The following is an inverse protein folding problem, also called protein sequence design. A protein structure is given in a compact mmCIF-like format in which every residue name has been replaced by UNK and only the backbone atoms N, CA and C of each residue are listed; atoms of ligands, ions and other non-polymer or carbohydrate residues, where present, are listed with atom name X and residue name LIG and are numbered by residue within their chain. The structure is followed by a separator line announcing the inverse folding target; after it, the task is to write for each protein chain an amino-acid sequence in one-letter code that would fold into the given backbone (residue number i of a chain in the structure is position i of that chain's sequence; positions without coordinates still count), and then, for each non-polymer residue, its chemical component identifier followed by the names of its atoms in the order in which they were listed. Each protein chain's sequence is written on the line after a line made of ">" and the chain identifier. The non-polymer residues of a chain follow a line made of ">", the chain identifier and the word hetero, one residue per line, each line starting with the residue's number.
data_IF_704986747734
#
_entry.id   IF_704986747734
#
_cell.length_a   1.000
_cell.length_b   1.000
_cell.length_c   1.000
_cell.angle_alpha   90.00
_cell.angle_beta   90.00
_cell.angle_gamma   90.00
#
_symmetry.space_group_name_H-M   'P 1'
#
loop_
_entity.id
_entity.type
_entity.pdbx_description
1 polymer ?
#
# COMPACT_ATOMS: atom_id res chain seq x y z
N UNK A 1 -9.41 -9.76 4.71
CA UNK A 1 -8.79 -8.83 5.42
C UNK A 1 -8.81 -7.49 4.77
N UNK A 2 -8.50 -7.74 2.87
CA UNK A 2 -8.23 -6.67 2.39
C UNK A 2 -9.34 -6.34 1.18
N UNK A 3 -10.30 -5.21 1.17
CA UNK A 3 -11.11 -5.05 0.59
C UNK A 3 -10.89 -4.57 -0.58
N UNK A 4 -9.73 -4.69 -1.47
CA UNK A 4 -8.74 -4.29 -2.90
C UNK A 4 -7.83 -4.87 -2.89
N UNK A 5 -8.07 -5.67 -4.57
CA UNK A 5 -7.05 -6.65 -4.76
C UNK A 5 -5.72 -5.71 -5.25
N UNK A 6 -5.36 -4.29 -4.89
CA UNK A 6 -4.34 -3.85 -5.14
C UNK A 6 -3.71 -3.96 -4.29
N UNK A 7 -4.24 -4.09 -2.57
CA UNK A 7 -3.00 -4.09 -1.52
C UNK A 7 -2.23 -5.62 -1.59
N UNK A 8 -2.50 -6.64 -1.82
CA UNK A 8 -1.90 -7.69 -2.22
C UNK A 8 -0.97 -7.55 -3.23
N UNK A 9 -1.10 -6.90 -4.29
CA UNK A 9 -0.52 -6.41 -5.39
C UNK A 9 0.71 -5.51 -4.75
N UNK A 10 1.02 -4.75 -3.72
CA UNK A 10 1.90 -4.14 -3.25
C UNK A 10 2.28 -4.29 -2.81
N UNK A 11 1.78 -5.41 -1.83
CA UNK A 11 2.89 -7.22 -0.99
C UNK A 11 3.74 -7.45 -1.90
N UNK A 12 3.20 -8.14 -3.47
CA UNK A 12 3.76 -8.65 -3.97
C UNK A 12 5.22 -8.26 -4.88
N UNK A 13 4.92 -6.43 -5.18
CA UNK A 13 6.22 -6.18 -5.57
C UNK A 13 7.38 -5.95 -4.19
N UNK A 14 6.93 -5.92 -3.22
CA UNK A 14 7.74 -5.73 -2.03
C UNK A 14 9.27 -6.51 -2.44
N UNK A 15 8.54 -8.22 -2.71
CA UNK A 15 9.21 -9.37 -2.20
C UNK A 15 10.31 -9.41 -3.46
N UNK A 16 10.28 -9.05 -4.74
CA UNK A 16 11.42 -8.98 -5.58
C UNK A 16 12.68 -7.83 -5.23
N UNK A 17 12.26 -6.84 -4.51
CA UNK A 17 13.39 -6.32 -3.92
C UNK A 17 14.03 -6.98 -2.82
N UNK A 18 13.57 -7.29 -2.17
CA UNK A 18 13.90 -7.82 -0.80
C UNK A 18 14.77 -8.71 -0.73
N UNK A 19 14.67 -9.84 -2.00
CA UNK A 19 15.18 -10.61 -2.76
C UNK A 19 16.89 -10.33 -3.76
N UNK A 20 16.21 -8.70 -4.34
CA UNK A 20 17.69 -8.65 -4.75
C UNK A 20 18.75 -8.20 -3.70
N UNK A 21 18.31 -7.32 -2.71
CA UNK A 21 19.24 -7.02 -1.75
C UNK A 21 20.13 -8.42 -0.82
N UNK A 22 19.61 -9.03 -0.85
CA UNK A 22 19.91 -10.62 -0.50
C UNK A 22 20.53 -10.83 -1.20
N UNK A 23 20.55 -11.30 -2.75
CA UNK A 23 21.18 -11.84 -3.63
C UNK A 23 22.67 -10.79 -3.62
N UNK A 24 22.45 -9.27 -3.70
CA UNK A 24 23.39 -8.46 -3.94
C UNK A 24 24.47 -8.44 -2.65
N UNK A 25 24.21 -8.87 -1.38
CA UNK A 25 25.19 -8.94 -0.31
C UNK A 25 25.66 -10.54 -0.47
N UNK A 26 25.21 -11.33 -0.95
CA UNK A 26 25.79 -12.41 -0.74
C UNK A 26 26.44 -12.72 -1.97
N UNK A 27 26.76 -11.77 -3.27
CA UNK A 27 27.43 -11.57 -4.39
C UNK A 27 28.78 -10.94 -4.01
N UNK A 28 28.21 -9.62 -3.11
CA UNK A 28 29.54 -9.00 -2.67
C UNK A 28 30.45 -9.47 -1.27
N UNK A 29 29.56 -11.01 -0.90
CA UNK A 29 30.62 -11.35 0.40
C UNK A 29 31.20 -12.88 -0.46
N UNK A 30 31.32 -12.83 -1.75
CA UNK A 30 31.94 -13.90 -2.30
C UNK A 30 31.38 -15.34 -2.00
N UNK A 31 30.56 -15.62 -1.30
CA UNK A 31 30.15 -16.96 -0.48
C UNK A 31 29.39 -17.48 -1.62
N UNK A 32 29.34 -18.52 -1.56
CA UNK A 32 28.40 -19.70 -3.07
C UNK A 32 26.97 -19.74 -2.81
N UNK A 33 26.39 -19.39 -3.93
CA UNK A 33 24.68 -19.72 -3.66
C UNK A 33 23.83 -21.36 -3.32
N UNK A 34 23.77 -21.54 -1.86
CA UNK A 34 23.08 -22.91 -1.87
C UNK A 34 21.79 -23.13 -1.74
N UNK A 35 21.69 -24.35 -1.09
CA UNK A 35 20.22 -24.28 -0.41
C UNK A 35 20.17 -23.73 0.50
N UNK A 36 21.21 -23.93 1.81
CA UNK A 36 21.20 -22.93 2.84
C UNK A 36 20.64 -21.45 2.41
N UNK A 37 21.22 -20.75 1.58
CA UNK A 37 20.21 -19.26 1.09
C UNK A 37 18.86 -19.43 0.18
N UNK A 38 18.52 -20.47 -0.46
CA UNK A 38 17.39 -20.65 -0.58
C UNK A 38 15.97 -20.42 0.63
N UNK A 39 16.37 -21.33 1.39
CA UNK A 39 15.90 -21.62 2.88
C UNK A 39 16.29 -20.13 3.37
N UNK A 40 16.95 -19.25 3.50
CA UNK A 40 17.28 -17.52 4.24
C UNK A 40 16.28 -16.41 3.10
N UNK A 41 16.38 -17.10 1.94
CA UNK A 41 15.25 -15.95 0.90
C UNK A 41 13.57 -16.41 1.31
N UNK A 42 13.72 -17.75 1.20
CA UNK A 42 12.33 -18.32 1.80
C UNK A 42 11.71 -17.52 3.63
N UNK A 43 12.70 -17.52 4.29
CA UNK A 43 12.49 -16.79 5.54
C UNK A 43 11.97 -15.53 5.43
N UNK A 44 13.20 -14.61 4.31
CA UNK A 44 12.99 -13.37 4.20
C UNK A 44 11.57 -12.82 3.91
N UNK A 45 11.24 -13.72 3.00
CA UNK A 45 9.66 -13.39 2.02
C UNK A 45 8.75 -13.51 3.61
N UNK A 46 8.53 -14.54 3.96
CA UNK A 46 7.93 -14.68 5.26
C UNK A 46 8.05 -13.22 6.32
N UNK A 47 9.45 -12.85 6.39
CA UNK A 47 9.59 -11.82 7.55
C UNK A 47 8.78 -10.52 6.22
N UNK A 48 9.41 -10.15 5.31
CA UNK A 48 9.19 -9.46 4.86
C UNK A 48 7.52 -9.07 4.21
N UNK A 49 7.02 -9.66 3.78
CA UNK A 49 5.28 -10.03 3.82
C UNK A 49 4.86 -9.84 5.14
N UNK A 50 5.13 -10.69 6.27
CA UNK A 50 4.52 -9.92 7.47
C UNK A 50 4.63 -8.74 7.68
N UNK A 51 5.93 -7.76 7.54
CA UNK A 51 5.79 -6.38 7.93
C UNK A 51 5.17 -5.63 7.38
N UNK A 52 5.42 -5.77 5.70
CA UNK A 52 4.39 -4.92 4.94
C UNK A 52 3.03 -5.52 5.14
N UNK A 53 1.74 -6.05 5.60
CA UNK A 53 0.94 -6.55 5.82
C UNK A 53 0.07 -6.36 7.35
N UNK A 54 1.53 -6.01 7.95
CA UNK A 54 0.81 -5.47 9.30
C UNK A 54 1.09 -3.74 9.64
N UNK A 55 1.89 -3.41 8.21
CA UNK A 55 1.52 -1.87 8.05
C UNK A 55 0.95 -1.27 7.24
N UNK A 56 0.12 -2.31 6.40
CA UNK A 56 -0.98 -1.81 5.61
C UNK A 56 -2.47 -1.83 6.66
N UNK A 57 -2.14 -2.44 7.59
CA UNK A 57 -3.32 -3.25 8.02
C UNK A 57 -3.91 -1.94 9.14
N UNK A 58 -2.65 -1.10 9.52
CA UNK A 58 -2.62 0.21 10.62
C UNK A 58 -2.53 0.81 9.72
N UNK A 59 -2.78 1.32 8.73
CA UNK A 59 -2.62 2.54 7.37
C UNK A 59 -4.11 2.98 7.60
N UNK A 60 -4.88 1.26 7.02
CA UNK A 60 -6.29 1.04 6.58
C UNK A 60 -7.14 1.27 8.17
N UNK A 61 -6.89 1.03 9.00
CA UNK A 61 -7.42 1.13 10.41
C UNK A 61 -7.32 2.80 10.84
N UNK A 62 -6.46 3.04 10.59
CA UNK A 62 -6.35 4.93 10.69
C UNK A 62 -6.93 5.50 9.35
N UNK A 63 -7.42 5.13 8.23
CA UNK A 63 -8.85 5.47 7.16
C UNK A 63 -9.77 5.40 7.83
N UNK A 64 -10.01 4.38 8.23
CA UNK A 64 -11.42 4.02 8.68
C UNK A 64 -12.04 4.79 9.93
N UNK A 65 -10.89 5.55 10.53
CA UNK A 65 -11.38 6.52 11.41
C UNK A 65 -11.19 8.02 10.98
N UNK A 66 -11.70 8.10 9.48
CA UNK A 66 -11.77 9.19 9.25
C UNK A 66 -10.48 10.44 8.40
N UNK A 67 -9.25 9.90 9.05
CA UNK A 67 -8.09 10.02 8.28
C UNK A 67 -7.92 10.54 6.66
N UNK A 68 -7.54 10.93 6.16
CA UNK A 68 -7.25 11.77 4.74
C UNK A 68 -6.23 10.41 4.08
N UNK A 69 -5.69 9.86 3.28
CA UNK A 69 -4.66 8.95 2.50
C UNK A 69 -3.35 9.56 3.43
N UNK A 70 -3.02 11.04 2.72
CA UNK A 70 -2.13 10.91 3.38
C UNK A 70 -1.67 11.13 4.83
N UNK A 71 -2.63 11.40 5.58
CA UNK A 71 -2.01 11.47 7.08
C UNK A 71 -2.32 10.40 7.67
N UNK A 72 -3.12 9.57 7.37
CA UNK A 72 -2.91 7.78 7.80
C UNK A 72 -1.82 7.16 7.29
N UNK A 73 -0.94 7.53 5.97
CA UNK A 73 0.05 7.03 5.70
C UNK A 73 1.31 7.67 6.98
N UNK A 74 1.01 8.84 6.78
CA UNK A 74 2.56 8.96 8.03
C UNK A 74 2.01 8.50 9.26
N UNK A 75 1.26 8.86 9.62
CA UNK A 75 1.14 8.54 11.48
C UNK A 75 0.84 6.69 11.30
N UNK A 76 0.23 6.36 10.13
CA UNK A 76 0.91 4.78 10.38
C UNK A 76 2.72 4.37 9.85
N UNK A 77 3.10 5.22 9.41
CA UNK A 77 4.27 4.63 9.11
C UNK A 77 5.11 5.19 10.56
N UNK A 78 5.33 6.63 10.82
CA UNK A 78 5.34 6.84 12.33
C UNK A 78 5.55 5.98 12.96
N UNK A 79 4.47 5.39 13.65
CA UNK A 79 4.13 4.72 14.54
C UNK A 79 4.48 2.95 14.72
N UNK A 80 5.12 2.93 13.05
CA UNK A 80 5.30 1.39 12.83
C UNK A 80 7.03 1.11 13.15
N UNK A 81 7.78 2.97 12.34
CA UNK A 81 8.94 2.63 12.33
C UNK A 81 9.46 2.32 13.23
N UNK A 82 9.39 2.43 14.60
CA UNK A 82 10.18 1.70 15.70
C UNK A 82 10.14 0.49 15.73
N UNK A 83 9.22 -0.15 15.86
CA UNK A 83 9.14 -1.65 15.98
C UNK A 83 9.64 -2.38 14.89
N UNK A 84 9.55 -1.88 13.45
CA UNK A 84 10.66 -2.35 12.36
C UNK A 84 11.94 -2.10 12.12
N UNK A 85 12.32 -1.37 13.01
CA UNK A 85 14.01 -0.78 12.94
C UNK A 85 14.34 -1.97 14.18
N UNK A 86 13.45 -1.91 15.25
CA UNK A 86 13.80 -2.52 16.51
C UNK A 86 14.00 -3.99 16.08
N UNK A 87 13.08 -4.80 15.30
CA UNK A 87 13.47 -6.13 14.87
C UNK A 87 14.03 -6.24 13.77
N UNK A 88 14.58 -5.32 13.07
CA UNK A 88 15.49 -5.36 12.09
C UNK A 88 16.58 -5.40 12.40
N UNK A 89 16.89 -4.79 13.63
CA UNK A 89 18.78 -4.50 14.05
C UNK A 89 18.56 -5.60 14.83
N UNK A 90 17.81 -6.51 15.89
CA UNK A 90 18.10 -7.21 16.76
C UNK A 90 18.04 -8.78 16.17
N UNK A 91 17.59 -8.81 14.93
CA UNK A 91 18.03 -9.79 13.90
C UNK A 91 19.27 -9.89 12.90
N UNK A 92 19.57 -8.79 12.88
CA UNK A 92 20.61 -8.54 12.16
C UNK A 92 21.88 -8.56 13.13
N UNK A 93 22.13 -8.46 14.33
CA UNK A 93 22.71 -8.57 15.36
C UNK A 93 22.93 -9.85 15.64
N UNK A 94 22.03 -10.43 15.82
CA UNK A 94 21.52 -11.90 16.27
C UNK A 94 22.20 -12.77 15.32
N UNK A 95 22.47 -12.01 13.78
CA UNK A 95 23.36 -12.97 12.43
C UNK A 95 24.38 -12.67 12.77
N UNK A 96 24.68 -11.83 13.27
CA UNK A 96 26.29 -11.34 12.62
C UNK A 96 27.34 -12.06 12.91
N UNK A 97 27.49 -12.59 13.94
CA UNK A 97 28.39 -13.87 14.14
C UNK A 97 28.58 -15.16 13.37
N UNK A 98 27.50 -15.21 12.72
CA UNK A 98 26.94 -16.30 12.12
C UNK A 98 27.39 -15.99 10.45
N UNK A 99 27.20 -14.60 10.36
CA UNK A 99 27.71 -13.80 8.91
C UNK A 99 29.08 -13.80 8.79
N UNK A 100 29.80 -13.91 10.58
CA UNK A 100 31.27 -13.53 10.36
C UNK A 100 31.89 -14.76 10.31
N UNK A 101 30.85 -15.82 10.39
CA UNK A 101 31.95 -16.99 10.83
C UNK A 101 32.44 -17.91 11.36
N UNK A 102 32.28 -16.94 12.46
CA UNK A 102 32.73 -17.25 14.59
C UNK A 102 32.41 -18.68 14.85
N UNK A 103 30.94 -18.74 13.89
CA UNK A 103 30.63 -20.44 14.34
C UNK A 103 31.17 -21.80 14.51
N UNK A 104 32.14 -21.81 13.30
CA UNK A 104 33.24 -22.87 13.85
C UNK A 104 32.71 -24.05 12.50
N UNK A 105 33.42 -25.30 12.05
CA UNK A 105 32.53 -25.78 11.09
C UNK A 105 30.98 -26.22 10.61
N UNK A 106 30.39 -25.68 11.83
CA UNK A 106 28.95 -25.21 11.01
C UNK A 106 28.72 -24.12 10.34
N UNK A 107 29.81 -23.06 10.00
CA UNK A 107 29.29 -21.80 9.39
C UNK A 107 29.48 -21.90 7.77
N UNK A 108 29.65 -23.32 7.07
CA UNK A 108 29.23 -23.25 5.67
C UNK A 108 27.76 -23.81 5.15
N UNK A 109 27.22 -24.05 6.13
CA UNK A 109 26.03 -23.93 5.79
C UNK A 109 24.90 -22.36 6.57
N UNK A 110 25.87 -21.90 7.98
CA UNK A 110 24.93 -21.25 8.36
C UNK A 110 25.26 -19.85 7.99
N UNK A 111 26.41 -19.56 7.69
CA UNK A 111 26.74 -18.24 6.60
C UNK A 111 26.22 -17.84 5.57
N UNK A 112 25.98 -18.43 4.81
CA UNK A 112 25.12 -17.83 3.31
C UNK A 112 23.72 -17.49 4.00
N UNK A 113 22.89 -18.63 4.89
CA UNK A 113 21.66 -18.33 5.30
C UNK A 113 22.04 -17.06 6.14
N UNK A 114 22.58 -16.42 6.87
CA UNK A 114 22.90 -15.50 7.65
C UNK A 114 23.09 -14.00 7.10
N UNK A 115 24.15 -14.21 5.80
CA UNK A 115 24.25 -13.15 4.31
C UNK A 115 22.56 -13.03 4.15
N UNK A 116 22.20 -14.02 3.69
CA UNK A 116 21.03 -13.46 2.61
C UNK A 116 20.07 -12.87 3.89
N UNK A 117 19.76 -13.41 4.65
CA UNK A 117 18.93 -12.62 5.77
C UNK A 117 18.97 -11.45 6.23
N UNK A 118 20.46 -10.84 6.31
CA UNK A 118 20.65 -9.79 7.19
C UNK A 118 21.06 -8.82 5.28
N UNK A 119 20.85 -9.15 4.24
CA UNK A 119 21.29 -8.42 3.06
C UNK A 119 19.68 -7.93 2.53
N UNK A 120 18.82 -8.86 2.66
CA UNK A 120 17.65 -8.62 1.99
C UNK A 120 16.56 -8.33 3.15
N UNK A 121 16.66 -8.43 4.72
CA UNK A 121 16.23 -7.44 5.78
C UNK A 121 16.56 -6.29 6.27
N UNK A 122 17.87 -5.78 5.38
CA UNK A 122 18.11 -3.82 5.03
C UNK A 122 17.50 -3.81 4.15
N UNK A 123 17.64 -4.07 2.91
CA UNK A 123 16.69 -3.68 1.77
C UNK A 123 15.38 -3.90 1.76
N UNK A 124 14.95 -4.68 2.27
CA UNK A 124 13.45 -4.87 2.63
C UNK A 124 13.03 -3.49 3.44
N UNK A 125 13.59 -4.07 4.55
CA UNK A 125 13.45 -2.65 5.49
C UNK A 125 13.24 -1.05 5.23
N UNK A 126 14.43 -0.80 4.44
CA UNK A 126 14.13 0.60 3.25
C UNK A 126 13.32 0.49 2.88
N UNK A 127 13.26 -0.56 1.79
CA UNK A 127 11.99 -0.29 0.68
C UNK A 127 10.31 -0.28 1.52
N UNK A 128 10.45 -1.23 2.58
CA UNK A 128 9.29 -0.93 3.10
C UNK A 128 9.13 0.54 4.12
N UNK A 129 9.64 1.16 4.21
CA UNK A 129 9.48 2.62 4.81
C UNK A 129 9.27 3.50 4.10
N UNK A 130 9.96 3.60 2.71
CA UNK A 130 9.74 4.11 1.95
C UNK A 130 9.32 3.92 0.65
N UNK A 131 9.16 3.13 0.16
CA UNK A 131 8.07 2.47 -1.41
C UNK A 131 7.02 2.03 -0.95
N UNK A 132 6.49 1.37 0.47
CA UNK A 132 5.04 1.11 0.79
C UNK A 132 4.45 2.07 0.60
N UNK A 133 5.02 2.90 1.48
CA UNK A 133 3.93 4.60 1.71
C UNK A 133 3.54 4.93 0.28
N UNK A 134 5.06 5.21 -0.24
CA UNK A 134 4.51 6.00 -1.53
C UNK A 134 4.27 5.23 -2.74
N UNK A 135 3.74 3.95 -2.87
CA UNK A 135 2.98 3.16 -4.10
C UNK A 135 1.96 3.48 -3.28
N UNK A 136 1.34 3.35 -2.11
CA UNK A 136 0.04 3.18 -1.34
C UNK A 136 -0.54 4.37 -1.49
N UNK A 137 0.59 5.50 -1.12
CA UNK A 137 0.09 6.77 -1.60
C UNK A 137 -0.54 6.82 -3.06
N UNK A 138 0.41 6.53 -3.84
CA UNK A 138 0.09 6.71 -5.79
C UNK A 138 -1.41 5.86 -5.77
N UNK A 139 -1.36 4.94 -5.00
CA UNK A 139 -2.91 4.29 -5.54
C UNK A 139 -4.15 4.54 -5.05
N UNK A 140 -4.12 5.16 -3.60
CA UNK A 140 -5.24 5.04 -3.43
C UNK A 140 -5.60 6.52 -3.52
N UNK A 141 -4.85 7.46 -3.77
CA UNK A 141 -4.87 9.08 -4.68
C UNK A 141 -5.61 8.95 -5.86
N UNK A 142 -5.09 7.83 -6.87
CA UNK A 142 -5.63 7.48 -7.89
C UNK A 142 -7.32 6.89 -8.05
N UNK A 143 -7.53 6.30 -6.78
CA UNK A 143 -8.46 5.99 -6.45
C UNK A 143 -9.74 6.97 -6.11
N UNK A 144 -9.10 7.58 -5.33
CA UNK A 144 -9.61 8.92 -4.91
C UNK A 144 -10.13 9.81 -6.23
N UNK A 145 -9.14 10.49 -6.46
CA UNK A 145 -9.46 10.99 -7.93
C UNK A 145 -10.84 10.08 -8.92
N UNK A 146 -10.61 8.92 -8.77
CA UNK A 146 -11.82 8.55 -9.61
C UNK A 146 -13.01 8.39 -8.80
N UNK A 147 -13.36 8.20 -7.72
CA UNK A 147 -14.51 8.20 -6.74
C UNK A 147 -14.87 9.60 -6.88
N UNK A 148 -14.13 10.97 -6.63
CA UNK A 148 -14.63 12.20 -6.79
C UNK A 148 -14.80 12.74 -8.28
N UNK A 149 -14.49 12.26 -9.12
CA UNK A 149 -15.28 12.24 -10.72
C UNK A 149 -16.12 11.75 -10.45
N UNK A 150 -16.71 10.18 -10.35
CA UNK A 150 -17.95 9.85 -10.17
C UNK A 150 -19.18 10.83 -9.53
N UNK A 151 -18.61 10.98 -7.91
CA UNK A 151 -19.26 11.81 -7.44
C UNK A 151 -20.06 12.74 -8.14
N UNK A 152 -18.86 13.84 -8.81
CA UNK A 152 -19.28 14.66 -9.49
C UNK A 152 -20.15 14.98 -10.58
N UNK A 153 -19.89 13.93 -11.12
CA UNK A 153 -20.64 13.17 -12.23
C UNK A 153 -21.86 12.85 -12.04
N UNK A 154 -22.64 12.29 -10.95
CA UNK A 154 -23.99 12.26 -10.46
C UNK A 154 -24.23 13.32 -10.04
N UNK A 155 -23.87 14.22 -9.31
CA UNK A 155 -24.12 15.72 -8.59
C UNK A 155 -24.65 16.55 -10.09
N UNK A 156 -23.80 16.39 -10.91
CA UNK A 156 -24.00 17.47 -12.31
C UNK A 156 -25.44 16.74 -13.34
N UNK A 157 -25.50 14.91 -13.33
CA UNK A 157 -26.53 14.73 -13.61
C UNK A 157 -27.91 14.72 -13.04
N UNK A 158 -27.92 15.24 -11.33
CA UNK A 158 -29.10 15.24 -10.59
C UNK A 158 -29.41 16.53 -10.56
N UNK A 159 -28.80 17.76 -11.13
CA UNK A 159 -28.44 19.38 -11.06
C UNK A 159 -29.20 19.18 -12.32
N UNK A 160 -29.04 18.40 -13.25
CA UNK A 160 -29.42 18.92 -14.56
C UNK A 160 -31.01 18.34 -14.70
N UNK A 161 -31.64 17.34 -14.15
CA UNK A 161 -32.68 16.41 -13.98
C UNK A 161 -33.74 17.45 -13.03
N UNK A 162 -33.07 18.22 -11.85
CA UNK A 162 -33.94 19.00 -11.62
C UNK A 162 -34.13 20.42 -12.65
N UNK A 163 -33.36 20.74 -12.84
CA UNK A 163 -33.55 21.88 -13.88
C UNK A 163 -34.38 21.48 -15.16
N UNK A 164 -34.23 20.53 -15.76
CA UNK A 164 -35.43 19.85 -16.89
C UNK A 164 -36.89 20.02 -15.70
N UNK A 165 -36.76 19.44 -15.11
CA UNK A 165 -38.58 19.38 -14.34
C UNK A 165 -38.54 21.04 -13.89
N UNK A 166 -37.66 21.78 -13.12
CA UNK A 166 -38.02 23.28 -13.18
C UNK A 166 -38.54 23.77 -14.38
N UNK A 167 -37.87 23.38 -15.40
CA UNK A 167 -38.49 23.96 -17.20
C UNK A 167 -39.62 23.79 -17.22
N UNK A 168 -39.70 22.35 -17.33
CA UNK A 168 -41.52 21.76 -17.53
C UNK A 168 -42.44 22.42 -16.66
N UNK A 169 -42.22 22.54 -15.68
CA UNK A 169 -43.20 22.82 -14.35
C UNK A 169 -43.62 24.16 -15.22
N UNK A 170 -42.47 25.36 -15.01
CA UNK A 170 -42.88 26.36 -15.61
C UNK A 170 -43.47 26.63 -16.95
N UNK A 171 -42.97 25.88 -18.26
CA UNK A 171 -43.84 25.48 -19.62
C UNK A 171 -45.31 25.19 -19.14
N UNK A 172 -45.58 24.20 -18.35
CA UNK A 172 -47.02 23.63 -18.20
C UNK A 172 -47.73 24.56 -17.32
N UNK A 173 -47.21 25.52 -16.46
CA UNK A 173 -48.06 26.95 -15.38
C UNK A 173 -48.09 27.82 -17.01
N UNK A 174 -47.18 28.05 -17.38
CA UNK A 174 -47.48 29.37 -18.87
C UNK A 174 -48.83 28.49 -19.86
N UNK A 175 -48.72 27.43 -19.84
CA UNK A 175 -49.82 26.91 -20.83
C UNK A 175 -51.11 26.93 -20.45
N UNK A 176 -51.10 26.59 -18.78
CA UNK A 176 -52.35 26.94 -18.51
C UNK A 176 -52.68 28.54 -18.31
N UNK A 177 -51.88 29.37 -17.73
CA UNK A 177 -52.07 30.57 -18.02
C UNK A 177 -52.56 31.24 -19.23
N UNK A 178 -52.25 30.60 -20.44
CA UNK A 178 -52.66 30.98 -21.46
C UNK A 178 -54.16 30.03 -21.59
N UNK A 179 -54.12 29.24 -21.43
CA UNK A 179 -55.62 28.69 -21.67
C UNK A 179 -56.81 29.41 -20.64
N UNK A 180 -56.17 29.84 -20.15
CA UNK A 180 -57.17 30.43 -19.07
C UNK A 180 -57.59 32.11 -19.75
N UNK A 181 -56.54 32.51 -19.68
CA UNK A 181 -56.82 33.99 -20.99
C UNK A 181 -57.81 33.51 -22.01
N UNK A 182 -57.24 32.55 -22.87
CA UNK A 182 -58.08 32.42 -23.73
C UNK A 182 -59.45 31.85 -23.79
N UNK A 183 -60.07 31.46 -22.67
CA UNK A 183 -61.37 30.87 -22.38
C UNK A 183 -62.50 31.86 -21.52
N UNK A 184 -61.31 33.11 -21.05
CA UNK A 184 -62.45 34.07 -20.49
C UNK A 184 -62.15 35.40 -21.67
N UNK A 185 -62.13 35.10 -22.67
CA UNK A 185 -62.08 36.09 -23.87
C UNK A 185 -63.05 35.27 -25.26
N UNK A 186 -63.85 34.22 -24.79
CA UNK A 186 -65.04 33.75 -25.36
C UNK A 186 -66.52 34.11 -24.18
#
# INVERSE_FOLDING_TARGET
>A
TFRSLLQPLLLLVSVPFAATGAILLQIASGVPIGVASLIGLLMLVGIVVTNAIVLIDLVNQYRRRGLRVREALIEGATRRLRPILMTAMATIFALLPMAIGLTGKSGFISQPLALVVIGGLVSSTLLTLVVLPALYFVVERARERNTDRIAAGKTRKQARAERRQERAERRAERQRRRAERSGSAA
#
